data_IF_753310424527
#
_entry.id   IF_753310424527
#
_cell.length_a   1.000
_cell.length_b   1.000
_cell.length_c   1.000
_cell.angle_alpha   90.00
_cell.angle_beta   90.00
_cell.angle_gamma   90.00
#
_symmetry.space_group_name_H-M   'P 1'
#
loop_
_entity.id
_entity.type
_entity.pdbx_description
1 polymer ?
#
# COMPACT_ATOMS: atom_id res chain seq x y z
N UNK A 1 -4.97 -14.51 45.16
CA UNK A 1 -4.37 -14.92 43.69
C UNK A 1 -3.11 -13.68 43.67
N UNK A 2 -2.09 -13.85 43.15
CA UNK A 2 -0.86 -13.38 43.75
C UNK A 2 -0.31 -12.54 42.41
N UNK A 3 0.32 -11.40 42.56
CA UNK A 3 1.03 -10.67 41.65
C UNK A 3 2.61 -11.45 41.55
N UNK A 4 2.71 -11.66 40.75
CA UNK A 4 4.09 -12.32 40.69
C UNK A 4 4.50 -13.53 39.67
N UNK A 5 4.21 -13.74 38.27
CA UNK A 5 4.84 -14.59 37.09
C UNK A 5 5.38 -13.68 36.29
N UNK A 6 5.08 -12.17 35.92
CA UNK A 6 5.72 -11.59 35.65
C UNK A 6 7.34 -10.91 35.91
N UNK A 7 7.24 -10.31 37.27
CA UNK A 7 8.19 -10.10 37.79
C UNK A 7 9.25 -11.07 38.37
N UNK A 8 8.97 -12.73 37.93
CA UNK A 8 9.49 -13.60 38.17
C UNK A 8 10.68 -13.44 36.84
N UNK A 9 9.95 -13.25 36.16
CA UNK A 9 10.68 -13.21 34.17
C UNK A 9 11.60 -11.87 34.61
N UNK A 10 10.65 -10.52 34.82
CA UNK A 10 11.95 -9.52 35.07
C UNK A 10 13.23 -9.74 36.04
N UNK A 11 12.79 -10.35 36.93
CA UNK A 11 14.07 -10.84 38.06
C UNK A 11 14.68 -12.14 37.36
N UNK A 12 14.27 -12.83 36.90
CA UNK A 12 14.83 -14.03 36.37
C UNK A 12 16.34 -13.21 34.97
N UNK A 13 15.98 -12.60 34.20
CA UNK A 13 16.14 -11.38 33.76
C UNK A 13 17.49 -10.65 34.15
N UNK A 14 17.45 -10.38 35.32
CA UNK A 14 18.00 -9.56 36.10
C UNK A 14 19.40 -10.25 36.69
N UNK A 15 18.78 -11.63 37.13
CA UNK A 15 19.80 -12.70 37.91
C UNK A 15 20.67 -13.17 36.65
N UNK A 16 20.49 -13.34 35.50
CA UNK A 16 21.04 -13.87 34.01
C UNK A 16 22.12 -12.15 34.10
N UNK A 17 21.76 -10.95 34.63
CA UNK A 17 22.67 -9.69 33.95
C UNK A 17 23.75 -9.76 34.92
N UNK A 18 24.08 -10.38 35.78
CA UNK A 18 24.86 -10.83 37.13
C UNK A 18 26.01 -11.81 36.52
N UNK A 19 25.97 -12.62 35.33
CA UNK A 19 26.40 -13.89 35.16
C UNK A 19 27.97 -13.49 34.38
N UNK A 20 27.63 -12.54 33.72
CA UNK A 20 28.71 -11.71 32.91
C UNK A 20 29.13 -10.30 32.71
N UNK A 21 29.65 -10.35 33.51
CA UNK A 21 30.75 -8.98 34.01
C UNK A 21 32.24 -9.11 33.33
N UNK A 22 32.66 -9.42 32.41
CA UNK A 22 34.04 -8.95 31.81
C UNK A 22 34.22 -8.93 30.61
N UNK A 23 34.40 -7.59 30.41
CA UNK A 23 35.10 -7.27 29.20
C UNK A 23 35.09 -6.03 28.26
N UNK A 24 35.49 -4.96 28.35
CA UNK A 24 35.50 -3.58 28.13
C UNK A 24 36.11 -3.60 26.66
N UNK A 25 34.97 -1.90 25.89
CA UNK A 25 36.15 -1.25 24.91
C UNK A 25 35.71 -0.77 23.78
N UNK A 26 35.34 0.99 23.88
CA UNK A 26 35.18 1.60 22.67
C UNK A 26 34.30 1.75 21.33
N UNK A 27 33.93 3.15 21.23
CA UNK A 27 33.53 3.92 20.22
C UNK A 27 33.27 3.55 18.63
N UNK A 28 32.68 4.52 17.95
CA UNK A 28 32.30 5.31 17.49
C UNK A 28 31.18 5.44 16.80
N UNK A 29 30.33 6.31 16.80
CA UNK A 29 29.18 6.21 16.00
C UNK A 29 29.31 7.35 15.19
N UNK A 30 29.47 7.44 13.43
CA UNK A 30 28.74 7.77 12.94
C UNK A 30 28.44 7.58 11.21
N UNK A 31 27.22 7.46 10.72
CA UNK A 31 26.79 6.73 9.42
C UNK A 31 26.07 5.67 9.90
N UNK A 32 24.70 5.91 10.29
CA UNK A 32 24.11 5.07 10.17
C UNK A 32 22.90 5.32 9.88
N UNK A 33 22.27 5.80 8.36
CA UNK A 33 20.86 5.42 8.05
C UNK A 33 20.34 4.14 8.93
N UNK A 34 19.85 4.62 9.92
CA UNK A 34 18.83 3.25 10.76
C UNK A 34 17.53 2.65 9.69
N UNK A 35 18.08 1.93 8.99
CA UNK A 35 16.47 0.97 8.53
C UNK A 35 16.46 0.10 10.22
N UNK A 36 15.30 0.33 10.10
CA UNK A 36 14.57 -0.64 11.24
C UNK A 36 14.61 -2.02 11.13
N UNK A 37 16.01 -2.85 11.72
CA UNK A 37 16.22 -4.30 11.23
C UNK A 37 14.46 -4.86 12.57
N UNK A 38 13.90 -5.01 11.41
CA UNK A 38 12.63 -5.88 11.52
C UNK A 38 12.91 -6.71 12.03
N UNK A 39 12.74 -7.51 13.14
CA UNK A 39 12.61 -9.20 13.81
C UNK A 39 12.46 -10.21 12.97
N UNK A 40 12.60 -11.24 12.30
CA UNK A 40 11.86 -12.40 11.84
C UNK A 40 10.48 -13.02 12.99
N UNK A 41 10.99 -12.60 14.17
CA UNK A 41 9.05 -12.80 15.01
C UNK A 41 7.94 -11.86 14.62
N UNK A 42 8.30 -10.86 13.87
CA UNK A 42 7.28 -9.65 13.57
C UNK A 42 6.96 -9.86 12.23
N UNK A 43 8.25 -10.52 11.57
CA UNK A 43 7.52 -11.25 10.08
C UNK A 43 6.89 -12.74 10.05
N UNK A 44 7.33 -13.25 10.88
CA UNK A 44 6.45 -14.69 11.37
C UNK A 44 4.94 -14.03 11.52
N UNK A 45 4.49 -13.08 12.18
CA UNK A 45 3.33 -12.44 13.19
C UNK A 45 2.92 -11.83 11.72
N UNK A 46 3.48 -11.47 10.98
CA UNK A 46 2.86 -10.52 9.84
C UNK A 46 2.48 -11.44 9.10
N UNK A 47 3.15 -12.55 8.43
CA UNK A 47 2.77 -13.93 7.43
C UNK A 47 1.51 -14.69 7.86
N UNK A 48 1.35 -14.76 9.55
CA UNK A 48 0.28 -15.05 9.95
C UNK A 48 -1.20 -14.60 10.07
N UNK A 49 -1.39 -13.31 9.70
CA UNK A 49 -2.54 -12.67 10.37
C UNK A 49 -2.88 -12.04 8.53
N UNK A 50 -1.85 -11.77 8.00
CA UNK A 50 -2.01 -11.42 6.20
C UNK A 50 -2.38 -12.01 5.56
N UNK A 51 -3.13 -12.50 4.74
CA UNK A 51 -3.07 -13.52 3.70
C UNK A 51 -1.42 -14.00 3.25
N UNK A 52 -1.95 -15.85 2.99
CA UNK A 52 -0.85 -16.46 3.04
C UNK A 52 0.22 -15.93 1.56
N UNK A 53 -0.20 -15.45 0.95
CA UNK A 53 0.01 -15.63 -0.53
C UNK A 53 -0.49 -13.56 -1.30
N UNK A 54 0.40 -13.08 -1.52
CA UNK A 54 0.04 -11.47 -2.30
C UNK A 54 0.79 -11.29 -2.79
N UNK A 55 -0.19 -11.21 -3.79
CA UNK A 55 0.52 -10.42 -5.59
C UNK A 55 0.40 -9.43 -5.79
N UNK A 56 1.31 -8.68 -6.58
CA UNK A 56 1.07 -7.67 -7.31
C UNK A 56 1.62 -7.30 -8.50
N UNK A 57 0.81 -6.66 -9.36
CA UNK A 57 1.47 -5.75 -10.61
C UNK A 57 1.54 -4.50 -10.50
N UNK A 58 2.64 -3.54 -10.56
CA UNK A 58 3.56 -2.28 -10.40
C UNK A 58 3.19 -1.77 -11.86
N UNK A 59 2.74 -0.85 -11.96
CA UNK A 59 3.04 0.31 -13.36
C UNK A 59 3.24 1.36 -12.82
N UNK A 60 4.70 1.94 -13.66
CA UNK A 60 4.57 3.82 -13.71
C UNK A 60 5.16 4.06 -14.74
N UNK A 61 5.02 4.90 -15.86
CA UNK A 61 5.43 5.38 -16.98
C UNK A 61 5.20 6.86 -17.08
N UNK A 62 6.62 7.29 -16.34
CA UNK A 62 7.20 8.84 -16.72
C UNK A 62 7.76 9.04 -18.10
N UNK A 63 8.19 8.47 -18.95
CA UNK A 63 8.65 8.66 -20.29
C UNK A 63 8.08 7.35 -21.33
N UNK A 64 7.25 8.59 -22.35
CA UNK A 64 6.39 7.97 -23.70
C UNK A 64 7.51 7.79 -24.87
N UNK A 65 7.52 6.53 -25.59
CA UNK A 65 7.97 6.45 -26.70
C UNK A 65 7.40 7.42 -27.78
N UNK A 66 6.15 7.21 -27.80
CA UNK A 66 5.55 8.58 -28.76
C UNK A 66 5.90 10.15 -28.16
N UNK A 67 6.34 10.50 -29.04
CA UNK A 67 6.88 12.07 -28.56
C UNK A 67 5.75 13.17 -28.51
N UNK A 68 4.21 12.61 -29.10
CA UNK A 68 3.02 13.52 -28.56
C UNK A 68 2.52 13.01 -27.61
N UNK A 69 3.34 11.90 -26.78
CA UNK A 69 2.41 11.94 -25.05
C UNK A 69 3.25 12.88 -24.49
N UNK A 70 3.11 13.81 -23.59
CA UNK A 70 3.86 14.56 -22.89
C UNK A 70 4.11 13.79 -22.00
N UNK A 71 5.57 13.59 -21.45
CA UNK A 71 5.97 12.98 -20.16
C UNK A 71 5.73 13.62 -18.68
N UNK A 72 5.54 12.77 -17.56
CA UNK A 72 5.15 12.37 -16.52
C UNK A 72 6.34 12.48 -15.02
N UNK A 73 6.67 13.27 -14.17
CA UNK A 73 7.58 13.64 -14.04
C UNK A 73 7.87 12.90 -12.89
N UNK A 74 7.00 11.97 -12.14
CA UNK A 74 6.77 11.11 -10.70
C UNK A 74 6.54 9.72 -11.36
N UNK A 75 5.76 9.63 -12.58
CA UNK A 75 4.88 8.24 -12.37
C UNK A 75 5.84 6.80 -12.35
N UNK A 76 6.89 7.22 -12.85
CA UNK A 76 8.05 6.09 -12.46
C UNK A 76 8.51 6.21 -11.22
N UNK A 77 8.50 7.05 -10.45
CA UNK A 77 8.81 7.30 -8.72
C UNK A 77 7.61 6.53 -7.96
N UNK A 78 6.28 7.24 -8.46
CA UNK A 78 5.17 6.61 -7.37
C UNK A 78 5.14 4.74 -7.64
N UNK A 79 5.45 4.40 -8.75
CA UNK A 79 5.59 2.94 -9.02
C UNK A 79 6.52 2.24 -7.83
N UNK A 80 7.79 2.85 -8.63
CA UNK A 80 9.08 2.68 -7.51
C UNK A 80 8.44 2.48 -5.95
N UNK A 81 8.43 3.90 -5.62
CA UNK A 81 7.59 3.69 -3.93
C UNK A 81 6.36 3.11 -3.53
N UNK A 82 5.55 2.75 -4.48
CA UNK A 82 4.84 1.90 -3.91
C UNK A 82 5.36 0.22 -3.73
N UNK A 83 6.39 -0.15 -5.05
CA UNK A 83 7.02 -1.17 -4.93
C UNK A 83 7.69 -1.52 -3.14
N UNK A 84 8.49 -0.28 -3.22
CA UNK A 84 9.46 -0.35 -1.85
C UNK A 84 8.15 -0.73 -0.61
N UNK A 85 6.98 -0.21 -0.69
CA UNK A 85 6.35 -0.16 0.57
C UNK A 85 5.22 -1.36 0.92
N UNK A 86 5.25 -1.97 -0.61
CA UNK A 86 4.64 -3.23 -0.36
C UNK A 86 5.89 -4.50 -0.06
N UNK A 87 6.57 -4.37 -1.11
CA UNK A 87 7.63 -5.39 -0.34
C UNK A 87 8.62 -4.99 0.70
N UNK A 88 8.06 -4.21 1.83
CA UNK A 88 8.59 -3.97 2.94
C UNK A 88 8.00 -4.65 4.12
N UNK A 89 8.73 -5.76 4.70
CA UNK A 89 8.37 -6.72 5.24
C UNK A 89 7.53 -6.65 6.54
N UNK A 90 7.81 -5.20 6.94
CA UNK A 90 7.78 -4.46 8.34
C UNK A 90 6.19 -3.51 7.71
N UNK A 91 6.10 -3.70 6.55
CA UNK A 91 4.67 -2.85 5.91
C UNK A 91 3.87 -3.28 5.00
N UNK A 92 3.93 -3.78 3.92
CA UNK A 92 2.90 -4.69 3.36
C UNK A 92 3.11 -6.03 2.66
N UNK A 93 5.05 -6.77 3.38
CA UNK A 93 4.61 -7.74 3.31
C UNK A 93 4.73 -8.74 2.41
N UNK A 94 4.59 -8.31 0.85
CA UNK A 94 4.39 -8.95 -0.31
C UNK A 94 6.36 -9.55 -0.53
N UNK A 95 6.21 -11.00 -0.76
CA UNK A 95 7.64 -11.35 -1.26
C UNK A 95 7.92 -10.49 -2.55
N UNK A 96 9.04 -10.42 -2.93
CA UNK A 96 9.62 -9.51 -4.18
C UNK A 96 9.23 -10.78 -5.12
N UNK A 97 9.39 -11.79 -5.06
CA UNK A 97 8.93 -12.80 -6.35
C UNK A 97 7.39 -12.74 -6.49
N UNK A 98 6.89 -12.35 -5.72
CA UNK A 98 5.32 -12.38 -6.19
C UNK A 98 4.94 -10.36 -6.52
N UNK A 99 5.81 -10.05 -6.99
CA UNK A 99 5.77 -8.42 -7.52
C UNK A 99 6.20 -8.40 -8.12
N UNK A 100 5.83 -7.74 -9.46
CA UNK A 100 6.41 -7.45 -10.86
C UNK A 100 5.90 -5.98 -10.85
N UNK A 101 6.90 -5.09 -11.14
CA UNK A 101 7.38 -3.72 -11.49
C UNK A 101 7.70 -3.62 -12.73
N UNK A 102 7.12 -2.95 -13.62
CA UNK A 102 7.12 -2.48 -15.00
C UNK A 102 6.85 -0.75 -15.03
N UNK A 103 8.13 -0.59 -15.29
CA UNK A 103 8.34 0.87 -15.08
C UNK A 103 9.06 1.38 -16.93
N UNK A 104 8.43 2.73 -17.51
CA UNK A 104 8.76 3.19 -18.73
C UNK A 104 9.29 1.73 -19.62
N UNK A 105 10.05 1.93 -20.00
CA UNK A 105 10.52 0.76 -21.47
C UNK A 105 9.94 -0.30 -21.41
N UNK A 106 9.62 -0.81 -19.82
CA UNK A 106 9.66 -2.32 -20.04
C UNK A 106 7.88 -2.03 -19.28
N UNK A 107 7.25 -1.08 -19.43
CA UNK A 107 5.44 -0.82 -19.20
C UNK A 107 4.80 -0.58 -20.47
N UNK A 108 5.68 -1.56 -21.40
CA UNK A 108 4.86 -1.94 -22.64
C UNK A 108 3.49 -2.28 -22.80
N UNK A 109 2.53 -2.06 -23.55
CA UNK A 109 1.43 -2.87 -23.83
C UNK A 109 1.19 -4.58 -23.79
N UNK A 110 2.27 -4.95 -24.33
CA UNK A 110 2.52 -6.69 -23.90
C UNK A 110 3.33 -6.86 -23.28
N UNK A 111 3.57 -6.05 -22.38
CA UNK A 111 4.71 -6.21 -21.00
C UNK A 111 3.45 -6.67 -19.69
N UNK A 112 2.80 -5.25 -20.07
CA UNK A 112 1.76 -4.95 -18.82
C UNK A 112 0.49 -6.32 -19.41
N UNK A 113 0.08 -6.77 -20.67
CA UNK A 113 -1.13 -7.71 -20.54
C UNK A 113 -0.66 -8.96 -20.03
N UNK A 114 1.14 -9.38 -20.53
CA UNK A 114 1.11 -10.40 -20.32
C UNK A 114 1.89 -10.51 -18.62
N UNK A 115 1.61 -9.42 -17.50
CA UNK A 115 1.64 -9.25 -16.52
C UNK A 115 0.68 -9.83 -15.76
N UNK A 116 -0.48 -9.34 -16.97
CA UNK A 116 -1.55 -9.42 -16.06
C UNK A 116 -2.50 -10.31 -16.45
N UNK A 117 -2.62 -10.91 -17.77
CA UNK A 117 -3.64 -12.21 -17.92
C UNK A 117 -1.93 -13.71 -17.98
N UNK A 118 -1.32 -13.42 -17.99
CA UNK A 118 -0.45 -14.93 -18.10
C UNK A 118 0.03 -14.75 -16.83
N UNK A 119 1.22 -13.66 -16.05
CA UNK A 119 1.70 -13.94 -15.16
C UNK A 119 1.26 -14.08 -13.47
N UNK A 120 -0.24 -13.09 -13.29
CA UNK A 120 -1.10 -13.35 -12.49
C UNK A 120 -1.84 -14.79 -12.24
N UNK A 121 -2.17 -15.27 -13.65
CA UNK A 121 -2.98 -16.28 -14.03
C UNK A 121 -2.12 -17.27 -13.45
N UNK A 122 -1.24 -17.53 -13.62
CA UNK A 122 -0.03 -18.89 -13.76
C UNK A 122 -0.01 -18.68 -11.88
N UNK A 123 0.32 -17.65 -11.10
CA UNK A 123 0.48 -17.47 -9.59
C UNK A 123 -0.54 -17.62 -8.50
N UNK A 124 -1.75 -16.71 -9.17
CA UNK A 124 -2.82 -16.44 -8.50
C UNK A 124 -3.89 -17.56 -8.43
N UNK A 125 -3.56 -18.64 -7.20
CA UNK A 125 -4.16 -20.09 -7.02
C UNK A 125 -5.48 -20.27 -5.75
N UNK A 126 -5.47 -19.06 -4.78
CA UNK A 126 -6.23 -19.15 -3.81
C UNK A 126 -7.41 -18.08 -3.61
N UNK A 127 -8.45 -18.39 -3.46
CA UNK A 127 -9.72 -17.57 -3.00
C UNK A 127 -9.16 -16.52 -2.11
N UNK A 128 -8.59 -16.83 -1.08
CA UNK A 128 -8.09 -15.65 -0.02
C UNK A 128 -6.70 -14.96 -0.15
N UNK A 129 -5.86 -15.05 -2.12
CA UNK A 129 -4.62 -14.67 -1.99
C UNK A 129 -5.25 -13.09 -2.31
N UNK A 130 -4.25 -12.15 -1.78
CA UNK A 130 -4.87 -10.88 -2.03
C UNK A 130 -4.04 -10.30 -3.40
N UNK A 131 -4.57 -9.67 -4.63
CA UNK A 131 -3.75 -9.13 -5.94
C UNK A 131 -4.08 -7.76 -5.73
N UNK A 132 -3.09 -6.74 -5.55
CA UNK A 132 -2.43 -5.73 -5.85
C UNK A 132 -2.78 -5.24 -7.03
N UNK A 133 -3.24 -4.20 -7.98
CA UNK A 133 -2.54 -3.70 -9.30
C UNK A 133 -2.80 -2.12 -8.90
N UNK A 134 -1.23 -1.54 -9.34
CA UNK A 134 -1.17 -0.30 -9.58
C UNK A 134 -0.72 0.17 -10.34
N UNK A 135 -1.50 1.15 -10.95
CA UNK A 135 -1.06 2.02 -12.38
C UNK A 135 -0.90 3.25 -12.00
N UNK A 136 0.31 3.92 -12.58
CA UNK A 136 0.53 5.31 -12.30
C UNK A 136 0.91 5.95 -13.51
N UNK A 137 0.28 7.00 -14.28
CA UNK A 137 0.82 7.26 -16.01
C UNK A 137 -0.49 8.32 -16.38
N UNK A 138 -0.57 7.88 -18.12
CA UNK A 138 -1.65 8.94 -18.87
C UNK A 138 -2.85 7.62 -18.86
N UNK A 139 -3.89 8.36 -18.76
CA UNK A 139 -5.52 7.47 -19.08
C UNK A 139 -6.14 8.40 -20.46
N UNK A 140 -6.52 7.66 -21.37
CA UNK A 140 -6.87 8.17 -22.68
C UNK A 140 -8.34 7.81 -23.02
N UNK A 141 -9.55 8.31 -23.23
CA UNK A 141 -10.69 8.71 -23.55
C UNK A 141 -10.77 8.31 -25.18
N UNK A 142 -11.73 7.10 -25.66
CA UNK A 142 -11.25 7.01 -27.59
C UNK A 142 -13.39 7.20 -27.72
N UNK A 143 -13.33 7.72 -28.48
CA UNK A 143 -14.85 8.10 -29.22
C UNK A 143 -15.35 6.51 -29.85
N UNK A 144 -17.02 6.51 -29.22
CA UNK A 144 -17.88 5.39 -30.09
C UNK A 144 -17.50 5.74 -31.53
N UNK A 145 -17.73 4.05 -31.85
CA UNK A 145 -17.77 4.39 -33.22
C UNK A 145 -19.16 4.05 -33.74
N UNK A 146 -20.39 4.11 -34.44
CA UNK A 146 -21.63 3.79 -34.71
C UNK A 146 -22.00 2.18 -34.01
N UNK A 147 -22.46 1.94 -33.15
CA UNK A 147 -22.37 0.59 -32.72
C UNK A 147 -21.26 0.25 -31.68
N UNK A 148 -20.58 0.65 -31.34
CA UNK A 148 -19.33 -0.11 -30.25
C UNK A 148 -19.61 0.21 -28.83
N UNK A 149 -19.50 -0.28 -27.91
CA UNK A 149 -19.14 0.48 -26.41
C UNK A 149 -17.80 1.60 -26.32
N UNK A 150 -18.39 2.06 -25.58
CA UNK A 150 -17.23 3.14 -24.96
C UNK A 150 -15.39 2.18 -24.47
N UNK A 151 -14.71 3.14 -24.95
CA UNK A 151 -13.80 2.51 -23.99
C UNK A 151 -12.68 3.10 -23.44
N UNK A 152 -12.06 3.15 -22.18
CA UNK A 152 -10.81 3.86 -21.38
C UNK A 152 -9.45 3.11 -21.76
N UNK A 153 -8.54 3.41 -22.04
CA UNK A 153 -7.09 3.07 -22.03
C UNK A 153 -6.39 4.00 -21.25
N UNK A 154 -5.72 2.79 -20.51
CA UNK A 154 -4.01 2.40 -20.00
C UNK A 154 -3.24 3.15 -21.12
N UNK A 155 -2.14 3.94 -20.56
CA UNK A 155 -1.62 4.17 -22.16
C UNK A 155 -0.22 4.07 -21.35
N UNK A 156 -0.01 2.58 -22.31
CA UNK A 156 1.83 1.92 -22.04
C UNK A 156 2.78 2.75 -22.67
N UNK A 157 4.18 2.46 -22.77
CA UNK A 157 5.01 2.64 -23.24
C UNK A 157 5.04 3.00 -24.90
N UNK A 158 4.81 1.94 -25.33
CA UNK A 158 4.96 2.09 -26.63
C UNK A 158 3.37 2.47 -27.24
N UNK A 159 2.83 2.57 -26.92
CA UNK A 159 1.40 3.53 -27.24
C UNK A 159 1.65 4.58 -27.78
N UNK A 160 1.11 4.91 -29.19
CA UNK A 160 0.89 5.58 -30.22
C UNK A 160 -0.30 6.09 -30.42
N UNK A 161 -0.33 7.74 -30.03
CA UNK A 161 -2.04 8.34 -29.73
C UNK A 161 -2.80 8.17 -30.22
N UNK A 162 -1.97 8.31 -32.27
CA UNK A 162 -2.79 8.23 -33.25
C UNK A 162 -3.36 7.55 -33.51
N UNK A 163 -3.06 5.82 -32.59
CA UNK A 163 -3.65 4.58 -33.16
C UNK A 163 -3.53 4.21 -31.54
N UNK A 164 -4.06 4.80 -30.61
CA UNK A 164 -4.54 4.05 -29.27
C UNK A 164 -5.62 2.63 -29.71
N UNK A 165 -6.68 3.01 -29.95
CA UNK A 165 -6.97 1.65 -30.37
C UNK A 165 -6.64 0.22 -30.44
N UNK A 166 -5.53 0.25 -31.35
CA UNK A 166 -4.28 -0.96 -31.05
C UNK A 166 -3.16 -1.07 -30.76
N UNK A 167 -2.90 -0.39 -29.38
CA UNK A 167 -1.70 0.39 -29.28
C UNK A 167 -1.48 0.67 -27.31
N UNK A 168 -3.01 1.00 -27.38
CA UNK A 168 -3.19 1.66 -26.29
C UNK A 168 -3.82 0.40 -25.18
N UNK A 169 -3.71 0.06 -23.75
CA UNK A 169 -4.17 -1.33 -23.11
C UNK A 169 -5.52 -0.73 -23.05
N UNK A 170 -6.53 -1.79 -23.65
CA UNK A 170 -8.21 -0.93 -23.15
C UNK A 170 -8.39 -1.59 -21.69
N UNK A 171 -9.42 -0.36 -20.98
CA UNK A 171 -9.94 -0.81 -19.34
C UNK A 171 -10.56 -2.00 -19.69
N UNK A 172 -11.82 -2.51 -20.37
CA UNK A 172 -12.24 -3.90 -20.92
C UNK A 172 -11.61 -5.19 -20.38
N UNK A 173 -9.91 -4.91 -20.89
CA UNK A 173 -9.64 -6.34 -20.75
C UNK A 173 -8.22 -5.80 -19.42
N UNK A 174 -8.49 -5.08 -18.54
CA UNK A 174 -8.44 -4.74 -17.67
C UNK A 174 -9.65 -5.73 -16.63
N UNK A 175 -10.77 -6.04 -16.89
CA UNK A 175 -11.76 -6.58 -16.16
C UNK A 175 -11.47 -7.90 -16.04
N UNK A 176 -10.29 -8.24 -17.17
CA UNK A 176 -9.87 -9.72 -17.19
C UNK A 176 -9.47 -10.42 -15.63
N UNK A 177 -8.70 -9.56 -15.20
CA UNK A 177 -7.57 -9.54 -13.50
C UNK A 177 -8.90 -9.95 -12.44
N UNK A 178 -10.37 -9.75 -12.86
CA UNK A 178 -11.62 -9.99 -11.95
C UNK A 178 -11.66 -11.80 -11.82
N UNK A 179 -11.16 -12.21 -13.15
CA UNK A 179 -11.69 -13.77 -13.22
C UNK A 179 -10.61 -14.76 -12.65
N UNK A 180 -9.26 -14.08 -11.93
CA UNK A 180 -8.99 -14.75 -10.74
C UNK A 180 -9.60 -15.08 -9.99
N UNK A 181 -9.23 -16.47 -9.58
CA UNK A 181 -10.09 -17.34 -7.74
C UNK A 181 -10.16 -16.03 -7.10
N UNK A 182 -9.14 -15.47 -6.88
CA UNK A 182 -9.21 -14.64 -5.63
C UNK A 182 -10.52 -13.29 -5.43
N UNK A 183 -10.54 -13.72 -3.96
CA UNK A 183 -11.72 -12.88 -4.04
C UNK A 183 -11.41 -11.25 -3.32
N UNK A 184 -10.75 -11.33 -3.04
CA UNK A 184 -9.40 -9.73 -2.91
C UNK A 184 -8.75 -9.15 -3.94
N UNK A 185 -9.02 -8.75 -4.71
CA UNK A 185 -8.72 -8.15 -6.18
C UNK A 185 -8.95 -6.62 -5.78
N UNK A 186 -7.77 -5.75 -5.46
CA UNK A 186 -7.71 -4.08 -5.33
C UNK A 186 -6.92 -3.42 -6.54
N UNK A 187 -7.53 -2.72 -7.17
CA UNK A 187 -6.91 -1.89 -8.31
C UNK A 187 -6.77 -0.12 -7.93
N UNK A 188 -5.42 -0.12 -7.94
CA UNK A 188 -5.67 1.48 -7.77
C UNK A 188 -4.81 2.01 -8.86
N UNK A 189 -5.46 3.18 -9.42
CA UNK A 189 -5.51 3.71 -10.61
C UNK A 189 -5.39 5.10 -10.27
N UNK A 190 -3.67 5.67 -10.83
CA UNK A 190 -3.68 7.13 -10.66
C UNK A 190 -3.07 7.94 -11.82
N UNK A 191 -4.34 7.94 -12.77
CA UNK A 191 -4.02 8.27 -13.87
C UNK A 191 -4.82 9.30 -14.23
N UNK A 192 -5.03 10.35 -15.30
CA UNK A 192 -5.72 11.47 -15.71
C UNK A 192 -6.04 10.99 -16.77
N UNK A 193 -8.04 11.07 -16.85
CA UNK A 193 -8.49 10.87 -18.19
C UNK A 193 -8.83 12.23 -18.87
N UNK A 194 -8.89 13.08 -18.04
CA UNK A 194 -9.57 14.85 -18.35
C UNK A 194 -9.18 15.18 -19.25
N UNK A 195 -7.91 14.87 -19.66
CA UNK A 195 -6.98 16.11 -20.67
C UNK A 195 -7.38 17.78 -19.60
N UNK A 196 -7.27 17.85 -18.84
CA UNK A 196 -7.48 19.07 -17.83
C UNK A 196 -5.63 19.57 -17.27
N UNK A 197 -5.44 20.75 -17.73
CA UNK A 197 -4.38 20.65 -17.10
C UNK A 197 -2.92 21.02 -17.42
N UNK A 198 -2.92 21.15 -19.27
CA UNK A 198 -1.81 21.48 -20.19
C UNK A 198 -1.05 19.93 -19.96
N UNK A 199 -1.32 18.56 -19.96
CA UNK A 199 -0.71 17.39 -20.57
C UNK A 199 -1.30 16.59 -20.76
N UNK A 200 -2.72 17.02 -21.28
CA UNK A 200 -3.52 16.29 -21.77
C UNK A 200 -3.34 15.68 -22.87
N UNK A 201 -3.39 14.04 -23.12
CA UNK A 201 -3.42 13.50 -24.32
C UNK A 201 -4.78 13.34 -25.17
N UNK A 202 -5.74 14.25 -24.32
CA UNK A 202 -6.96 14.44 -25.26
C UNK A 202 -6.62 15.57 -26.65
N UNK A 203 -7.05 15.08 -27.56
CA UNK A 203 -7.16 15.93 -28.96
C UNK A 203 -7.96 16.90 -28.81
N UNK A 204 -7.53 18.16 -29.24
CA UNK A 204 -8.74 19.52 -29.07
C UNK A 204 -9.48 18.91 -30.21
N UNK A 205 -10.26 19.27 -29.66
CA UNK A 205 -12.31 18.40 -30.71
C UNK A 205 -12.75 17.51 -29.56
N UNK A 206 -12.30 16.53 -29.08
CA UNK A 206 -13.32 15.27 -28.29
C UNK A 206 -14.47 16.25 -27.26
N UNK A 207 -15.82 14.83 -28.01
CA UNK A 207 -16.69 15.74 -26.91
C UNK A 207 -16.76 15.49 -26.00
N UNK A 208 -17.34 16.67 -24.81
CA UNK A 208 -17.76 16.62 -23.27
C UNK A 208 -18.03 15.31 -22.80
N UNK A 209 -19.15 14.73 -23.74
CA UNK A 209 -19.71 13.71 -23.00
C UNK A 209 -19.11 12.41 -23.47
N UNK A 210 -17.79 12.08 -24.19
CA UNK A 210 -16.38 11.15 -24.21
C UNK A 210 -16.11 10.85 -22.93
N UNK A 211 -15.59 11.68 -21.63
CA UNK A 211 -14.94 11.83 -20.22
C UNK A 211 -15.98 11.18 -19.28
N UNK A 212 -17.25 11.69 -19.65
CA UNK A 212 -18.32 11.18 -18.77
C UNK A 212 -18.71 9.77 -18.85
N UNK A 213 -18.18 8.88 -19.89
CA UNK A 213 -17.92 7.79 -19.73
C UNK A 213 -17.10 6.63 -18.85
N UNK A 214 -16.09 7.56 -18.65
CA UNK A 214 -15.20 6.52 -17.47
C UNK A 214 -14.87 6.36 -16.29
N UNK A 215 -16.46 7.48 -15.59
CA UNK A 215 -16.56 6.75 -14.25
C UNK A 215 -17.36 5.77 -14.41
N UNK A 216 -18.93 5.49 -15.01
CA UNK A 216 -19.56 4.28 -15.44
C UNK A 216 -18.68 3.52 -15.47
N UNK A 217 -17.94 3.16 -17.00
CA UNK A 217 -16.95 2.03 -16.82
C UNK A 217 -16.25 1.50 -15.48
N UNK A 218 -15.60 2.31 -15.01
CA UNK A 218 -14.96 1.86 -13.55
C UNK A 218 -16.17 1.40 -12.82
N UNK A 219 -17.28 2.02 -12.67
CA UNK A 219 -18.39 1.74 -11.63
C UNK A 219 -18.91 -0.07 -12.29
N UNK A 220 -18.57 -0.21 -13.51
CA UNK A 220 -19.14 -1.64 -14.19
C UNK A 220 -18.42 -2.71 -13.71
N UNK A 221 -16.58 -2.04 -13.77
CA UNK A 221 -15.70 -3.19 -13.17
C UNK A 221 -15.57 -3.75 -11.88
N UNK A 222 -15.75 -2.63 -11.09
CA UNK A 222 -16.20 -3.00 -9.29
C UNK A 222 -17.26 -4.31 -9.51
N UNK A 223 -17.05 -4.94 -8.06
CA UNK A 223 -17.80 -6.19 -8.17
C UNK A 223 -17.26 -6.59 -6.27
N UNK A 224 -18.02 -7.61 -5.67
CA UNK A 224 -17.76 -8.37 -4.73
C UNK A 224 -16.45 -8.67 -4.85
N UNK A 225 -15.84 -8.61 -3.64
CA UNK A 225 -14.35 -8.75 -3.72
C UNK A 225 -13.41 -8.21 -4.80
N UNK A 226 -14.25 -7.01 -5.32
CA UNK A 226 -13.12 -6.53 -6.69
C UNK A 226 -13.03 -4.82 -6.54
N UNK A 227 -12.25 -4.10 -5.90
CA UNK A 227 -12.15 -2.92 -5.82
C UNK A 227 -11.61 -2.40 -6.63
N UNK A 228 -12.11 -0.92 -7.53
CA UNK A 228 -11.09 0.04 -8.02
C UNK A 228 -10.78 1.06 -7.01
N UNK A 229 -9.70 1.61 -7.06
CA UNK A 229 -9.73 3.29 -6.78
C UNK A 229 -9.03 3.98 -7.55
N UNK A 230 -9.71 4.84 -8.09
CA UNK A 230 -9.19 6.14 -9.36
C UNK A 230 -8.60 7.41 -8.18
N UNK A 231 -7.55 8.46 -8.63
CA UNK A 231 -7.17 9.55 -7.88
C UNK A 231 -7.86 10.51 -8.08
N UNK A 232 -8.74 10.38 -9.05
CA UNK A 232 -9.44 11.71 -10.05
C UNK A 232 -10.90 11.26 -10.18
N UNK A 233 -11.73 12.09 -10.31
CA UNK A 233 -13.20 11.78 -11.14
C UNK A 233 -12.70 12.35 -12.85
N UNK A 234 -13.71 11.42 -13.49
CA UNK A 234 -13.16 11.76 -14.95
C UNK A 234 -12.95 13.32 -15.75
N UNK A 235 -13.38 14.48 -14.81
CA UNK A 235 -13.10 15.99 -15.14
C UNK A 235 -12.38 16.32 -14.38
N UNK A 236 -11.63 15.95 -13.68
CA UNK A 236 -9.97 16.05 -12.60
C UNK A 236 -9.25 15.70 -12.95
N UNK A 237 -8.05 16.43 -13.07
CA UNK A 237 -6.46 16.43 -13.00
C UNK A 237 -6.05 15.57 -11.86
N UNK A 238 -4.86 14.64 -12.12
CA UNK A 238 -4.50 13.99 -11.01
C UNK A 238 -3.23 14.99 -11.01
N UNK A 239 -2.87 15.20 -9.55
CA UNK A 239 -1.97 16.53 -9.49
C UNK A 239 -0.54 15.68 -8.90
N UNK A 240 0.71 16.50 -9.94
CA UNK A 240 2.15 15.91 -9.42
C UNK A 240 2.19 17.20 -7.98
N UNK A 241 3.05 16.79 -7.20
CA UNK A 241 3.59 17.77 -6.11
C UNK A 241 5.11 18.10 -5.90
N UNK A 242 5.59 18.34 -6.99
CA UNK A 242 6.92 19.09 -6.79
C UNK A 242 7.56 18.80 -5.30
N UNK A 243 6.85 19.42 -4.42
CA UNK A 243 7.76 19.38 -3.06
C UNK A 243 7.79 17.62 -2.12
N UNK A 244 7.33 17.14 -3.01
CA UNK A 244 7.13 15.83 -2.24
C UNK A 244 7.56 14.37 -3.41
N UNK A 245 7.86 15.12 -4.37
CA UNK A 245 8.43 14.18 -5.77
C UNK A 245 7.42 13.09 -6.20
N UNK A 246 6.05 13.24 -5.76
CA UNK A 246 4.89 12.24 -6.05
C UNK A 246 3.86 12.83 -6.78
N UNK A 247 3.25 12.04 -7.48
CA UNK A 247 1.69 12.49 -7.28
C UNK A 247 0.95 12.67 -5.83
N UNK A 248 -0.33 13.34 -5.91
CA UNK A 248 -0.87 13.83 -4.93
C UNK A 248 -1.45 12.26 -3.80
N UNK A 249 -2.25 11.75 -4.88
CA UNK A 249 -2.73 10.48 -4.77
C UNK A 249 -1.75 9.58 -3.92
N UNK A 250 -0.26 8.64 -4.60
CA UNK A 250 0.24 8.21 -4.97
C UNK A 250 1.25 8.47 -3.62
N UNK A 251 1.20 10.07 -3.24
CA UNK A 251 1.60 10.43 -2.06
C UNK A 251 1.00 10.10 -0.40
N UNK A 252 -0.56 10.67 -0.78
CA UNK A 252 -1.48 10.01 -0.12
C UNK A 252 -1.79 8.31 0.08
N UNK A 253 -1.60 7.58 -0.84
CA UNK A 253 -1.36 6.63 -0.42
C UNK A 253 -0.17 5.67 0.34
N UNK A 254 1.11 5.88 -0.13
CA UNK A 254 2.00 5.79 0.62
C UNK A 254 2.07 5.95 1.80
N UNK A 255 1.16 7.27 2.68
CA UNK A 255 1.34 7.97 4.07
C UNK A 255 0.61 6.98 4.62
N UNK A 256 -0.90 6.61 3.70
CA UNK A 256 -2.04 5.84 4.39
C UNK A 256 -1.04 3.93 4.92
N UNK A 257 -0.72 3.96 3.45
CA UNK A 257 -0.15 1.84 4.21
C UNK A 257 0.88 2.71 5.03
N UNK A 258 1.83 3.64 5.25
CA UNK A 258 2.85 3.77 6.13
C UNK A 258 2.60 4.05 7.71
N UNK A 259 0.89 3.62 7.73
CA UNK A 259 0.10 3.74 9.02
C UNK A 259 -0.45 4.57 9.32
N UNK A 260 -0.46 5.80 8.44
CA UNK A 260 -1.29 7.10 9.05
C UNK A 260 -3.01 6.71 8.68
N UNK A 261 -3.33 6.00 7.69
CA UNK A 261 -4.39 6.11 7.73
C UNK A 261 -5.59 4.67 8.58
N UNK A 262 -4.33 3.89 9.27
CA UNK A 262 -4.87 3.13 10.94
C UNK A 262 -5.25 4.01 11.84
N UNK A 263 -6.61 4.11 12.19
CA UNK A 263 -7.51 5.06 12.39
C UNK A 263 -8.56 4.54 13.14
N UNK A 264 -9.08 3.35 13.16
CA UNK A 264 -10.00 2.69 13.50
C UNK A 264 -9.46 1.68 14.83
N UNK A 265 -10.65 2.15 15.61
CA UNK A 265 -9.97 1.43 16.79
C UNK A 265 -11.33 0.01 16.68
N UNK A 266 -11.44 -0.62 15.88
CA UNK A 266 -12.76 -2.03 15.50
C UNK A 266 -11.70 -3.51 15.77
N UNK A 267 -10.99 -3.40 16.93
CA UNK A 267 -10.57 -4.39 16.96
C UNK A 267 -9.05 -5.30 16.16
N UNK A 268 -8.59 -4.44 15.08
CA UNK A 268 -7.85 -4.68 14.18
C UNK A 268 -6.48 -3.64 14.12
N UNK A 269 -6.26 -2.95 15.20
CA UNK A 269 -5.21 -2.04 15.90
C UNK A 269 -4.04 -2.21 15.15
N UNK A 270 -3.26 -2.24 14.49
CA UNK A 270 -1.90 -2.57 13.77
C UNK A 270 -2.27 -2.51 12.46
N UNK A 271 -3.46 -2.85 12.06
CA UNK A 271 -3.45 -3.48 10.42
C UNK A 271 -3.88 -2.38 9.71
N UNK A 272 -3.21 -2.05 8.88
CA UNK A 272 -4.01 -1.14 7.70
C UNK A 272 -4.99 -1.41 6.61
N UNK A 273 -6.50 -1.51 6.95
CA UNK A 273 -7.11 -2.19 5.76
C UNK A 273 -7.78 -1.11 4.41
N UNK A 274 -8.40 -1.46 3.72
CA UNK A 274 -8.43 -0.98 2.37
C UNK A 274 -9.67 0.02 2.60
N UNK A 275 -10.39 -0.17 3.56
CA UNK A 275 -11.36 0.62 4.28
C UNK A 275 -10.76 1.77 4.96
N UNK A 276 -9.64 1.88 5.63
CA UNK A 276 -9.20 2.90 6.61
C UNK A 276 -8.05 3.81 5.78
N UNK A 277 -7.52 2.62 3.97
CA UNK A 277 -6.96 3.79 3.19
C UNK A 277 -7.72 4.33 2.44
N UNK A 278 -9.17 4.22 2.01
CA UNK A 278 -9.86 4.12 1.25
C UNK A 278 -10.48 6.11 2.17
N UNK A 279 -10.77 5.96 3.10
CA UNK A 279 -11.15 6.90 4.48
C UNK A 279 -9.62 7.95 4.27
N UNK A 280 -8.61 7.41 4.66
CA UNK A 280 -7.76 8.52 4.30
C UNK A 280 -7.19 8.95 3.18
N UNK A 281 -7.67 8.24 1.43
CA UNK A 281 -7.67 9.06 0.51
C UNK A 281 -8.95 9.81 0.14
N UNK A 282 -9.74 9.48 0.68
CA UNK A 282 -11.01 10.55 0.31
C UNK A 282 -10.68 11.76 1.50
N UNK A 283 -10.33 11.66 2.85
CA UNK A 283 -10.09 12.98 2.88
C UNK A 283 -8.82 14.12 2.37
N UNK A 284 -7.63 13.01 2.65
CA UNK A 284 -6.51 13.82 2.37
C UNK A 284 -6.07 14.18 1.17
N UNK A 285 -6.62 13.41 -0.56
CA UNK A 285 -6.56 13.84 -1.31
C UNK A 285 -7.05 15.48 -1.72
N UNK A 286 -8.02 15.29 -1.56
CA UNK A 286 -9.02 16.52 -1.72
C UNK A 286 -8.63 18.06 -0.61
N UNK A 287 -8.20 17.63 0.48
CA UNK A 287 -7.23 18.52 0.96
C UNK A 287 -6.09 19.17 0.77
N UNK A 288 -5.24 18.31 0.15
CA UNK A 288 -3.80 18.51 -0.45
C UNK A 288 -4.46 19.41 -2.05
N UNK A 289 -4.44 18.56 -2.50
CA UNK A 289 -5.01 19.06 -4.09
C UNK A 289 -5.66 20.51 -4.20
N UNK A 290 -6.91 20.58 -2.84
CA UNK A 290 -7.21 22.47 -2.58
C UNK A 290 -6.22 23.29 -2.17
N UNK A 291 -5.29 23.24 -1.35
CA UNK A 291 -4.08 23.78 -1.18
C UNK A 291 -3.56 23.82 -2.48
N UNK A 292 -3.50 23.78 -3.10
CA UNK A 292 -2.88 24.06 -5.04
C UNK A 292 -3.92 24.55 -5.92
N UNK A 293 -4.90 24.97 -4.88
CA UNK A 293 -5.90 25.43 -6.45
C UNK A 293 -6.76 24.38 -6.75
N UNK A 294 -6.50 23.04 -6.85
CA UNK A 294 -7.28 22.11 -8.12
C UNK A 294 -7.84 21.47 -7.05
N UNK A 295 -8.67 21.00 -7.89
CA UNK A 295 -10.00 19.86 -7.64
C UNK A 295 -9.46 18.46 -7.71
N UNK A 296 -9.88 17.53 -6.85
CA UNK A 296 -9.27 16.55 -6.60
C UNK A 296 -9.52 15.27 -5.70
N UNK A 297 -10.92 14.27 -6.36
CA UNK A 297 -11.83 13.54 -6.10
C UNK A 297 -11.57 12.37 -6.12
N UNK A 298 -10.88 11.59 -5.38
CA UNK A 298 -10.72 10.30 -5.68
C UNK A 298 -12.03 9.47 -5.72
N UNK A 299 -12.14 8.04 -6.44
CA UNK A 299 -13.52 7.57 -6.58
C UNK A 299 -12.98 5.79 -6.50
N UNK A 300 -14.18 5.14 -5.34
CA UNK A 300 -14.46 3.79 -5.43
C UNK A 300 -15.51 3.08 -5.68
N UNK A 301 -14.82 2.33 -6.55
CA UNK A 301 -15.87 1.22 -7.01
C UNK A 301 -15.97 -0.20 -6.64
N UNK A 302 -17.21 -1.01 -6.18
CA UNK A 302 -16.58 -2.23 -5.83
C UNK A 302 -17.46 -2.53 -4.39
N UNK A 303 -17.36 -3.95 -3.69
CA UNK A 303 -18.08 -4.01 -2.52
C UNK A 303 -16.89 -4.97 -1.91
N UNK A 304 -16.18 -4.48 -0.79
CA UNK A 304 -15.54 -5.14 -0.15
C UNK A 304 -15.69 -6.40 0.94
N UNK A 305 -15.44 -7.58 0.72
CA UNK A 305 -15.34 -8.74 1.18
C UNK A 305 -14.96 -8.70 2.37
N UNK A 306 -15.36 -9.07 4.09
CA UNK A 306 -13.85 -9.12 4.70
C UNK A 306 -13.22 -7.81 4.62
N UNK A 307 -12.10 -7.99 5.87
CA UNK A 307 -11.46 -7.18 6.15
C UNK A 307 -10.26 -7.21 4.72
N UNK A 308 -10.13 -6.54 4.03
CA UNK A 308 -8.80 -6.21 3.78
C UNK A 308 -7.59 -5.75 3.83
N UNK A 309 -6.68 -6.48 4.60
CA UNK A 309 -5.48 -5.44 5.27
C UNK A 309 -4.43 -5.63 4.27
N UNK A 310 -4.30 -4.17 3.88
CA UNK A 310 -2.97 -3.80 2.98
C UNK A 310 -1.47 -3.91 3.49
N UNK A 311 -1.54 -3.32 4.58
CA UNK A 311 -0.24 -3.32 5.06
C UNK A 311 -0.42 -3.19 6.84
N UNK A 312 1.09 -3.17 7.36
CA UNK A 312 0.46 -3.54 9.11
C UNK A 312 1.39 -1.95 9.79
N UNK A 313 0.92 -1.73 10.87
CA UNK A 313 1.72 -0.46 11.46
C UNK A 313 2.33 -0.88 12.49
N UNK A 314 3.60 -1.58 12.78
CA UNK A 314 4.36 -2.35 14.22
C UNK A 314 4.21 -1.29 15.20
N UNK A 315 3.97 -0.09 15.36
CA UNK A 315 4.02 0.44 16.84
C UNK A 315 2.46 0.51 17.06
N UNK A 316 1.36 0.53 16.18
CA UNK A 316 0.31 0.56 16.49
C UNK A 316 0.04 -1.28 17.04
N UNK A 317 0.42 -2.26 16.42
CA UNK A 317 0.11 -3.48 16.50
C UNK A 317 0.67 -3.87 18.05
N UNK A 318 1.97 -3.36 18.47
CA UNK A 318 2.28 -3.60 19.52
C UNK A 318 1.85 -2.97 20.95
N UNK A 319 1.18 -1.66 20.41
CA UNK A 319 0.11 -0.82 21.44
C UNK A 319 -1.00 -1.71 21.62
N UNK A 320 -1.65 -2.36 20.97
CA UNK A 320 -3.25 -2.86 20.95
C UNK A 320 -3.02 -4.86 20.89
N UNK A 321 -1.67 -4.83 20.97
CA UNK A 321 -1.80 -6.10 21.70
C UNK A 321 -1.17 -6.37 23.33
N UNK A 322 -0.86 -4.87 23.58
CA UNK A 322 -0.08 -4.46 25.27
C UNK A 322 -1.53 -4.39 25.61
N UNK A 323 -2.75 -3.95 25.07
CA UNK A 323 -3.58 -3.24 25.49
C UNK A 323 -4.67 -4.42 25.48
N UNK A 324 -4.78 -5.38 25.07
CA UNK A 324 -5.21 -6.74 24.95
C UNK A 324 -5.19 -7.43 26.20
N UNK A 325 -3.39 -7.84 26.13
CA UNK A 325 -2.63 -8.67 27.21
C UNK A 325 -3.35 -8.41 28.72
N UNK A 326 -3.52 -6.58 28.77
CA UNK A 326 -3.82 -6.00 30.10
C UNK A 326 -5.66 -6.41 30.33
N UNK A 327 -6.08 -6.12 29.02
CA UNK A 327 -7.92 -6.53 29.16
C UNK A 327 -7.95 -7.73 29.64
N UNK A 328 -7.32 -8.97 29.05
CA UNK A 328 -7.69 -10.37 29.11
C UNK A 328 -7.24 -10.70 30.76
N UNK A 329 -6.07 -9.67 31.47
CA UNK A 329 -5.32 -10.20 32.66
C UNK A 329 -4.27 -11.17 32.08
N UNK A 330 -3.10 -10.69 31.00
CA UNK A 330 -2.16 -11.88 31.23
C UNK A 330 -1.13 -10.58 31.81
N UNK A 331 -1.06 -9.33 32.39
CA UNK A 331 -0.26 -8.31 32.68
C UNK A 331 -0.99 -7.36 33.86
N UNK A 332 -0.38 -7.01 34.48
CA UNK A 332 -0.79 -5.97 35.43
C UNK A 332 -0.87 -4.53 35.11
N UNK A 333 -1.77 -4.14 35.59
CA UNK A 333 -1.61 -2.22 35.15
C UNK A 333 -0.49 -1.47 35.14
N UNK A 334 0.58 -2.22 35.82
CA UNK A 334 2.19 -1.58 36.18
C UNK A 334 3.00 -2.13 34.69
N UNK A 335 2.29 -3.49 34.63
CA UNK A 335 3.51 -3.88 33.39
C UNK A 335 3.20 -3.25 31.95
N UNK A 336 1.67 -2.82 32.36
CA UNK A 336 0.63 -2.30 31.01
C UNK A 336 1.68 -0.88 30.64
N UNK A 337 1.57 -0.05 32.23
CA UNK A 337 2.26 1.15 31.89
C UNK A 337 3.75 0.78 31.82
N UNK A 338 4.32 0.30 31.89
CA UNK A 338 5.97 0.17 31.88
C UNK A 338 6.06 -0.12 30.67
N UNK A 339 5.50 -1.04 29.67
CA UNK A 339 5.18 -1.57 28.37
C UNK A 339 5.12 -0.28 27.57
N UNK A 340 4.15 0.43 27.83
CA UNK A 340 3.69 1.57 27.33
C UNK A 340 5.01 2.51 27.28
N UNK A 341 5.55 2.60 28.65
CA UNK A 341 7.06 3.67 28.23
C UNK A 341 7.86 3.08 27.56
N UNK A 342 8.22 1.57 27.41
CA UNK A 342 9.26 0.72 26.64
C UNK A 342 8.97 0.81 25.33
N UNK A 343 7.56 1.27 24.96
CA UNK A 343 7.77 0.93 23.36
C UNK A 343 7.99 2.38 22.83
N UNK A 344 7.42 3.38 23.69
CA UNK A 344 7.09 5.12 23.34
C UNK A 344 9.06 5.91 23.45
N UNK A 345 9.71 4.67 23.96
CA UNK A 345 11.60 5.23 23.87
C UNK A 345 12.55 4.85 23.43
N UNK A 346 12.16 4.10 22.64
CA UNK A 346 13.11 3.59 21.66
C UNK A 346 14.27 3.80 21.68
N UNK A 347 14.39 4.29 21.12
CA UNK A 347 15.53 5.03 21.02
C UNK A 347 16.50 6.29 22.32
N UNK A 348 15.58 5.63 22.94
CA UNK A 348 16.50 6.18 24.30
C UNK A 348 16.39 5.36 25.65
N UNK A 349 16.54 4.49 25.23
CA UNK A 349 17.01 3.04 26.29
C UNK A 349 17.92 2.78 26.87
N UNK A 350 18.28 2.34 27.78
CA UNK A 350 19.18 2.15 29.06
C UNK A 350 19.04 0.43 28.21
N UNK A 351 20.68 -0.34 28.12
CA UNK A 351 20.95 -1.76 28.13
C UNK A 351 19.92 -2.53 28.46
N UNK A 352 19.65 -2.28 29.94
CA UNK A 352 18.43 -3.28 30.56
C UNK A 352 17.27 -2.90 29.81
N UNK A 353 16.90 -1.78 29.45
CA UNK A 353 15.51 -1.64 28.91
C UNK A 353 15.06 -1.89 27.86
N UNK A 354 16.70 -1.90 26.89
CA UNK A 354 16.12 -2.89 25.67
C UNK A 354 16.18 -4.23 25.71
N UNK A 355 17.31 -4.97 26.91
CA UNK A 355 16.61 -6.33 27.17
C UNK A 355 14.92 -6.42 27.46
N UNK A 356 14.50 -5.79 28.67
CA UNK A 356 12.90 -5.76 28.69
C UNK A 356 12.35 -5.63 27.65
N UNK A 357 11.90 -4.75 26.49
CA UNK A 357 11.50 -4.12 25.85
C UNK A 357 11.58 -5.16 24.53
N UNK A 358 13.09 -6.46 24.57
CA UNK A 358 12.70 -6.78 23.54
C UNK A 358 11.97 -8.11 24.20
N UNK A 359 11.63 -8.90 25.72
CA UNK A 359 10.73 -10.07 25.69
C UNK A 359 9.86 -9.21 26.29
N UNK A 360 9.39 -7.92 26.20
CA UNK A 360 7.82 -7.22 26.00
C UNK A 360 7.82 -7.91 24.51
N UNK A 361 8.11 -7.14 23.32
CA UNK A 361 7.90 -7.64 22.38
C UNK A 361 7.67 -8.98 21.39
N UNK A 362 8.90 -10.16 22.06
CA UNK A 362 8.80 -11.31 21.96
C UNK A 362 7.73 -12.12 22.53
N UNK A 363 6.69 -11.30 23.56
CA UNK A 363 5.67 -12.03 24.18
C UNK A 363 4.67 -11.20 23.93
N UNK A 364 4.70 -10.12 23.00
CA UNK A 364 3.11 -9.57 22.79
C UNK A 364 3.61 -10.10 21.33
N UNK A 365 4.54 -10.61 20.59
CA UNK A 365 4.50 -11.57 19.39
C UNK A 365 4.06 -12.97 19.62
N UNK A 366 3.38 -13.38 20.97
CA UNK A 366 2.97 -14.66 21.54
C UNK A 366 4.37 -16.21 20.92
N UNK A 367 6.00 -15.42 21.06
CA UNK A 367 6.97 -16.37 21.13
C UNK A 367 6.83 -16.87 22.24
N UNK A 368 6.86 -16.24 23.97
CA UNK A 368 6.72 -16.37 25.16
C UNK A 368 5.42 -16.22 25.51
N UNK A 369 5.13 -17.49 26.65
CA UNK A 369 3.77 -17.47 27.44
C UNK A 369 4.37 -17.01 28.73
N UNK A 370 3.36 -16.02 29.45
CA UNK A 370 3.59 -15.72 30.89
C UNK A 370 2.69 -16.83 31.69
N UNK A 371 3.32 -18.15 31.97
CA UNK A 371 2.92 -18.97 32.62
C UNK A 371 3.13 -19.36 34.30
#
# INVERSE_FOLDING_TARGET
MKPGKLLKLIVLIALLSFAQLSIAGERELKDLRIKPKVDQAVLRLIAGTMPQNRYAVIIGISDYQDPNIPDLRFARKDAEAVYEVLTDPAIGGFKKENVLLLVDEDATFMNIRSALRDWLVEKVSGEDDLVFIFFSGHGAPEPKLKGEEFDAYLVAYDTKIDRIRSTGFPMSELKEVFNLPSRKIVVMLDCCYSGAGGRSIIREGLRPGLVAGIDEEIMRLGGEGRIIITSSTEKQVSLELEEVGHGVFTYCLLEALKGKADTKSDGLLGYVTLDEVWDYLKRKVPELARKKGIKQTPIRSGIETGDVILAVNIPKLFQGRLMRAYTSGQITGREYELGKKLLANEGKLSEGERRMLKALKDFLLGEISVE
#
